data_IF_576197054883
#
_entry.id   IF_576197054883
#
_cell.length_a   1.000
_cell.length_b   1.000
_cell.length_c   1.000
_cell.angle_alpha   90.00
_cell.angle_beta   90.00
_cell.angle_gamma   90.00
#
_symmetry.space_group_name_H-M   'P 1'
#
loop_
_entity.id
_entity.type
_entity.pdbx_description
1 polymer ?
#
# COMPACT_ATOMS: atom_id res chain seq x y z
N UNK A 1 -28.63 1.30 14.40
CA UNK A 1 -27.07 1.23 14.61
C UNK A 1 -26.52 1.61 13.40
N UNK A 2 -25.12 2.39 13.77
CA UNK A 2 -24.25 3.37 12.87
C UNK A 2 -23.92 1.95 12.08
N UNK A 3 -23.66 2.12 10.68
CA UNK A 3 -23.00 1.20 9.82
C UNK A 3 -21.29 1.13 10.13
N UNK A 4 -20.79 0.40 10.41
CA UNK A 4 -19.22 0.37 10.67
C UNK A 4 -18.42 1.31 9.21
N UNK A 5 -17.57 1.51 9.86
CA UNK A 5 -16.20 2.10 9.22
C UNK A 5 -15.88 1.50 8.43
N UNK A 6 -15.44 1.38 6.96
CA UNK A 6 -14.94 0.60 6.04
C UNK A 6 -13.91 0.77 5.21
N UNK A 7 -12.75 0.71 5.57
CA UNK A 7 -11.33 0.94 4.87
C UNK A 7 -10.87 0.44 4.18
N UNK A 8 -10.14 0.68 2.92
CA UNK A 8 -8.85 0.13 2.75
C UNK A 8 -7.68 -0.46 3.07
N UNK A 9 -7.12 -1.52 3.04
CA UNK A 9 -5.74 -1.72 3.08
C UNK A 9 -4.55 -1.80 2.01
N UNK A 10 -3.33 -1.01 2.02
CA UNK A 10 -2.76 -1.19 1.08
C UNK A 10 -1.20 -0.74 1.60
N UNK A 11 -0.31 -1.61 0.55
CA UNK A 11 1.26 -0.91 1.00
C UNK A 11 2.00 -1.20 0.01
N UNK A 12 3.21 -0.28 -0.55
CA UNK A 12 4.40 -0.53 -1.54
C UNK A 12 5.50 0.01 -0.62
N UNK A 13 6.36 -0.72 0.06
CA UNK A 13 7.66 -0.44 0.78
C UNK A 13 8.92 -0.77 0.50
N UNK A 14 9.53 0.28 0.10
CA UNK A 14 10.95 0.09 -0.75
C UNK A 14 11.59 0.80 -0.10
N UNK A 15 12.76 0.57 0.95
CA UNK A 15 14.04 1.33 0.71
C UNK A 15 14.93 1.38 0.15
N UNK A 16 14.93 2.79 -0.63
CA UNK A 16 15.72 2.86 -1.56
C UNK A 16 17.23 3.08 -1.86
N UNK A 17 18.42 2.27 -1.66
CA UNK A 17 19.54 2.59 -1.57
C UNK A 17 20.10 2.75 -3.18
N UNK A 18 19.70 4.41 -3.06
CA UNK A 18 19.74 4.87 -4.89
C UNK A 18 21.19 4.56 -5.76
N UNK A 19 22.62 4.58 -5.01
CA UNK A 19 24.08 4.26 -5.28
C UNK A 19 24.16 2.84 -5.56
N UNK A 20 23.22 1.63 -4.89
CA UNK A 20 23.03 0.26 -5.37
C UNK A 20 23.03 0.21 -7.37
N UNK A 21 24.05 -0.69 -7.49
CA UNK A 21 23.70 -1.10 -8.85
C UNK A 21 22.42 -2.38 -9.04
N UNK A 22 22.31 -2.54 -8.67
CA UNK A 22 21.12 -3.62 -8.76
C UNK A 22 19.59 -3.28 -8.48
N UNK A 23 18.87 -3.25 -9.43
CA UNK A 23 17.28 -2.79 -9.25
C UNK A 23 16.75 -4.05 -8.34
N UNK A 24 15.58 -3.44 -7.69
CA UNK A 24 14.39 -3.97 -7.20
C UNK A 24 13.58 -4.58 -8.26
N UNK A 25 13.45 -5.35 -8.73
CA UNK A 25 12.25 -5.25 -9.91
C UNK A 25 10.95 -5.55 -9.31
N UNK A 26 10.34 -5.91 -10.65
CA UNK A 26 8.65 -6.40 -10.00
C UNK A 26 8.50 -7.80 -9.35
N UNK A 27 9.35 -8.16 -10.04
CA UNK A 27 9.70 -10.10 -9.71
C UNK A 27 9.48 -9.95 -8.74
N UNK A 28 10.74 -8.98 -7.97
CA UNK A 28 11.15 -9.24 -6.35
C UNK A 28 10.25 -9.11 -5.63
N UNK A 29 8.90 -7.62 -6.04
CA UNK A 29 8.30 -7.41 -5.09
C UNK A 29 7.40 -8.18 -5.07
N UNK A 30 6.89 -8.93 -6.52
CA UNK A 30 5.79 -9.91 -6.72
C UNK A 30 5.91 -11.35 -5.59
N UNK A 31 7.25 -12.04 -5.43
CA UNK A 31 7.84 -12.77 -4.75
C UNK A 31 7.71 -12.49 -3.62
N UNK A 32 7.14 -11.70 -2.68
CA UNK A 32 6.67 -11.08 -1.18
C UNK A 32 5.26 -10.89 -1.29
N UNK A 33 4.73 -10.38 -1.97
CA UNK A 33 3.37 -9.44 -2.12
C UNK A 33 2.47 -10.74 -1.92
N UNK A 34 1.66 -9.76 -0.64
CA UNK A 34 0.37 -10.32 -0.37
C UNK A 34 -1.10 -10.07 -1.11
N UNK A 35 -2.01 -10.25 -1.20
CA UNK A 35 -3.24 -9.60 -1.73
C UNK A 35 -4.35 -10.24 -0.66
N UNK A 36 -5.37 -9.48 -0.98
CA UNK A 36 -6.52 -9.74 -0.49
C UNK A 36 -6.55 -10.22 0.91
N UNK A 37 -6.99 -11.23 1.01
CA UNK A 37 -7.27 -12.35 2.85
C UNK A 37 -5.66 -12.10 3.12
N UNK A 38 -5.06 -12.94 2.18
CA UNK A 38 -3.28 -13.00 2.22
C UNK A 38 -2.80 -11.82 3.52
N UNK A 39 -3.23 -10.72 3.19
CA UNK A 39 -2.43 -9.68 4.21
C UNK A 39 -2.99 -9.70 5.66
N UNK A 40 -4.26 -9.89 5.80
CA UNK A 40 -5.06 -10.11 7.22
C UNK A 40 -4.58 -11.43 7.77
N UNK A 41 -4.33 -12.78 6.87
CA UNK A 41 -3.99 -14.08 7.41
C UNK A 41 -2.16 -13.50 7.81
N UNK A 42 -1.76 -13.37 6.66
CA UNK A 42 -0.22 -13.40 7.45
C UNK A 42 0.36 -12.56 8.68
N UNK A 43 -0.24 -11.03 8.45
CA UNK A 43 0.15 -9.96 8.94
C UNK A 43 -0.49 -9.63 10.69
N UNK A 44 -1.82 -10.42 10.74
CA UNK A 44 -2.21 -10.33 11.69
C UNK A 44 -1.38 -10.90 13.38
N UNK A 45 -1.33 -9.83 14.49
CA UNK A 45 -0.62 -9.78 15.31
C UNK A 45 0.99 -9.94 14.89
N UNK A 46 1.46 -9.51 14.45
CA UNK A 46 2.86 -9.18 13.76
C UNK A 46 2.81 -7.95 14.32
N UNK A 47 4.65 -7.08 14.48
CA UNK A 47 5.13 -5.90 15.18
C UNK A 47 5.30 -5.66 13.68
N UNK A 48 4.43 -5.11 12.77
CA UNK A 48 4.42 -4.41 11.51
C UNK A 48 3.55 -3.00 10.98
N UNK A 49 3.78 -2.35 11.18
CA UNK A 49 2.84 -1.55 10.16
C UNK A 49 1.48 -2.07 9.93
N UNK A 50 1.27 -2.88 8.53
CA UNK A 50 0.34 -2.73 8.37
C UNK A 50 -0.68 -4.37 9.66
N UNK A 51 0.22 -4.50 10.15
CA UNK A 51 -0.19 -5.72 11.76
C UNK A 51 -0.74 -4.66 12.36
N UNK A 52 0.04 -3.34 12.97
CA UNK A 52 -0.99 -2.45 13.86
C UNK A 52 -2.18 -2.06 13.16
N UNK A 53 -1.87 -1.52 11.90
CA UNK A 53 -3.62 -1.29 11.15
C UNK A 53 -4.34 -2.31 11.46
N UNK A 54 -4.34 -3.45 10.91
CA UNK A 54 -5.12 -4.27 11.34
C UNK A 54 -5.47 -3.99 13.30
N UNK A 55 -4.60 -4.65 13.57
CA UNK A 55 -5.31 -4.31 14.95
C UNK A 55 -6.30 -2.79 15.31
N UNK A 56 -5.82 -1.87 15.30
CA UNK A 56 -6.71 -0.65 15.18
C UNK A 56 -7.93 -1.07 15.01
N UNK A 57 -7.94 -1.36 13.62
CA UNK A 57 -9.41 -1.66 13.10
C UNK A 57 -10.17 -2.91 13.06
N UNK A 58 -9.61 -3.95 13.95
CA UNK A 58 -10.29 -4.71 14.96
C UNK A 58 -10.69 -4.67 16.29
N UNK A 59 -9.67 -3.93 16.93
CA UNK A 59 -10.22 -2.95 18.00
C UNK A 59 -11.47 -2.25 18.37
N UNK A 60 -11.45 -1.41 17.03
CA UNK A 60 -12.50 -0.38 16.77
C UNK A 60 -13.65 -0.85 15.60
N UNK A 61 -13.70 -2.11 15.81
CA UNK A 61 -15.22 -2.82 14.55
C UNK A 61 -15.02 -1.83 13.06
N UNK A 62 -13.89 -1.56 12.69
CA UNK A 62 -13.80 -1.31 11.41
C UNK A 62 -13.70 -2.45 10.54
N UNK A 63 -14.57 -2.28 9.56
CA UNK A 63 -14.71 -3.16 8.80
C UNK A 63 -13.18 -3.03 7.36
N UNK A 64 -12.43 -3.91 6.88
CA UNK A 64 -11.16 -3.65 6.42
C UNK A 64 -11.52 -4.60 4.73
N UNK A 65 -10.80 -4.00 3.83
CA UNK A 65 -10.97 -4.07 2.38
C UNK A 65 -9.41 -4.42 2.14
N UNK A 66 -8.81 -5.13 2.37
CA UNK A 66 -7.50 -5.48 2.00
C UNK A 66 -6.79 -5.70 0.71
N UNK A 67 -5.93 -4.96 -0.04
CA UNK A 67 -5.86 -4.98 -1.65
C UNK A 67 -4.68 -5.42 -1.76
N UNK A 68 -3.23 -4.48 -1.73
CA UNK A 68 -2.17 -5.92 -2.13
C UNK A 68 -1.17 -4.84 -0.89
N UNK A 69 -0.27 -5.50 -0.89
CA UNK A 69 0.77 -5.54 0.17
C UNK A 69 2.34 -6.28 -0.54
N UNK A 70 3.08 -4.88 -0.31
CA UNK A 70 4.80 -5.59 -0.77
C UNK A 70 5.63 -4.72 0.05
N UNK A 71 6.66 -5.59 0.29
CA UNK A 71 7.71 -4.82 1.32
C UNK A 71 9.04 -5.59 0.73
N UNK A 72 10.02 -4.41 0.55
CA UNK A 72 11.05 -5.63 0.20
C UNK A 72 12.23 -4.71 1.77
N UNK A 73 12.13 -4.18 1.76
CA UNK A 73 13.00 -3.41 2.81
C UNK A 73 14.27 -2.49 2.05
N UNK A 74 15.45 -2.85 2.78
CA UNK A 74 16.36 -1.80 2.19
C UNK A 74 16.88 -2.53 1.15
N UNK A 75 17.00 -2.00 -0.46
CA UNK A 75 17.02 -2.62 -1.30
C UNK A 75 17.66 -1.61 -2.82
N UNK A 76 18.35 -2.12 -3.63
CA UNK A 76 18.65 -1.07 -4.78
C UNK A 76 17.28 -0.03 -5.16
N UNK A 77 17.79 0.53 -6.04
CA UNK A 77 16.14 1.48 -6.83
C UNK A 77 15.16 0.48 -7.27
N UNK A 78 14.19 1.20 -6.90
CA UNK A 78 12.74 0.43 -7.16
C UNK A 78 12.75 0.51 -8.71
N UNK A 79 12.32 -0.83 -9.89
CA UNK A 79 12.13 -0.53 -10.99
C UNK A 79 10.67 0.35 -11.31
N UNK A 80 10.82 1.37 -12.47
CA UNK A 80 9.73 1.80 -13.08
C UNK A 80 8.49 1.15 -13.15
N UNK A 81 8.71 -0.06 -13.81
CA UNK A 81 7.73 -1.50 -14.10
C UNK A 81 6.72 -1.66 -12.18
N UNK A 82 7.53 -1.77 -11.18
CA UNK A 82 7.10 -1.99 -10.05
C UNK A 82 6.65 -1.05 -9.67
N UNK A 83 6.89 0.30 -9.50
CA UNK A 83 6.53 1.47 -8.87
C UNK A 83 4.75 1.65 -10.01
N UNK A 84 4.80 1.43 -11.02
CA UNK A 84 3.90 2.10 -12.38
C UNK A 84 2.70 0.84 -11.64
N UNK A 85 3.28 -0.94 -11.58
CA UNK A 85 2.05 -1.63 -11.59
C UNK A 85 1.57 -1.70 -10.79
N UNK A 86 2.30 -1.49 -9.00
CA UNK A 86 1.74 -1.83 -8.16
C UNK A 86 1.10 -0.13 -7.43
N UNK A 87 1.28 0.75 -8.17
CA UNK A 87 0.49 2.46 -8.06
C UNK A 87 -0.63 1.87 -9.00
N UNK A 88 -1.32 1.35 -10.09
CA UNK A 88 -2.00 0.92 -10.75
C UNK A 88 -2.76 -0.10 -10.19
N UNK A 89 -2.19 -1.35 -9.57
CA UNK A 89 -3.27 -2.26 -8.82
C UNK A 89 -3.59 -2.07 -7.87
N UNK A 90 -3.10 -1.08 -6.95
CA UNK A 90 -3.92 -0.14 -5.38
C UNK A 90 -4.82 0.48 -5.93
N UNK A 91 -4.65 1.89 -6.91
CA UNK A 91 -5.43 2.38 -7.43
C UNK A 91 -7.15 1.54 -8.43
N UNK A 92 -6.55 0.72 -8.42
CA UNK A 92 -7.95 0.13 -9.69
C UNK A 92 -8.26 -0.69 -8.33
N UNK A 93 -8.08 -1.52 -7.58
CA UNK A 93 -8.65 -2.01 -6.34
C UNK A 93 -9.57 -0.91 -5.72
N UNK A 94 -8.75 -0.05 -5.68
CA UNK A 94 -9.88 1.54 -4.90
C UNK A 94 -10.88 1.68 -5.43
N UNK A 95 -10.68 2.07 -6.61
CA UNK A 95 -12.10 2.14 -7.90
C UNK A 95 -13.44 1.29 -7.84
N UNK A 96 -12.97 -0.30 -7.69
CA UNK A 96 -13.72 -0.94 -7.37
C UNK A 96 -14.29 -1.14 -6.28
N UNK A 97 -14.29 -0.22 -5.08
CA UNK A 97 -14.58 -0.48 -3.36
C UNK A 97 -15.21 1.06 -3.16
N UNK A 98 -14.97 2.40 -4.64
CA UNK A 98 -15.13 3.45 -4.01
C UNK A 98 -16.33 3.79 -3.37
N UNK A 99 -17.28 3.07 -3.95
CA UNK A 99 -18.97 3.38 -3.46
C UNK A 99 -19.06 3.22 -2.22
N UNK A 100 -17.98 2.53 -1.35
CA UNK A 100 -18.53 1.18 -0.39
C UNK A 100 -17.45 2.10 0.95
N UNK A 101 -15.83 2.80 0.69
CA UNK A 101 -15.05 3.07 1.32
C UNK A 101 -15.27 4.17 2.17
N UNK A 102 -14.94 4.36 3.32
CA UNK A 102 -15.01 5.13 4.11
C UNK A 102 -13.36 6.06 4.50
N UNK A 103 -12.62 5.16 3.57
CA UNK A 103 -11.11 5.48 4.18
C UNK A 103 -10.14 4.40 3.58
N UNK A 104 -8.88 5.19 3.40
CA UNK A 104 -7.64 4.47 3.24
C UNK A 104 -6.67 4.49 4.31
N UNK A 105 -5.81 2.95 4.60
CA UNK A 105 -4.67 3.01 5.16
C UNK A 105 -3.47 2.49 4.43
N UNK A 106 -2.49 3.87 4.08
CA UNK A 106 -1.78 3.44 3.14
C UNK A 106 -0.18 3.41 3.62
N UNK A 107 0.56 2.20 3.48
CA UNK A 107 1.91 2.06 3.91
C UNK A 107 2.73 2.15 2.81
N UNK A 108 3.60 3.41 2.68
CA UNK A 108 4.85 3.93 2.12
C UNK A 108 5.74 3.79 2.89
N UNK A 109 7.18 3.81 2.62
CA UNK A 109 8.34 4.26 3.08
C UNK A 109 8.62 5.69 3.23
N UNK A 110 8.57 6.28 2.26
CA UNK A 110 8.78 7.63 1.67
C UNK A 110 10.82 7.95 1.58
N UNK A 111 11.25 6.73 1.46
CA UNK A 111 12.55 6.69 0.43
C UNK A 111 12.16 5.74 -0.45
N UNK A 112 11.64 5.64 -1.35
CA UNK A 112 11.56 5.04 -2.66
C UNK A 112 11.69 5.81 -3.99
N UNK A 113 12.98 5.64 -4.38
CA UNK A 113 13.67 5.99 -5.66
C UNK A 113 13.53 4.66 -6.74
N UNK A 114 13.27 5.30 -7.82
CA UNK A 114 13.06 4.97 -9.21
C UNK A 114 13.21 5.82 -10.20
N UNK A 115 13.90 5.14 -11.46
CA UNK A 115 14.95 5.89 -12.69
C UNK A 115 13.80 7.23 -13.09
N UNK A 116 12.53 6.63 -13.64
CA UNK A 116 11.47 7.30 -13.87
C UNK A 116 10.44 8.44 -12.83
N UNK A 117 11.13 7.77 -11.31
CA UNK A 117 10.10 8.11 -10.26
C UNK A 117 10.76 8.55 -9.47
N UNK A 118 11.38 9.76 -9.42
CA UNK A 118 12.22 10.55 -8.58
C UNK A 118 11.25 10.58 -6.79
N UNK A 119 10.09 10.60 -7.07
CA UNK A 119 9.02 10.67 -5.68
C UNK A 119 8.13 9.29 -6.16
N UNK A 120 8.75 8.02 -6.06
CA UNK A 120 7.37 7.39 -6.42
C UNK A 120 6.19 7.08 -4.98
N UNK A 121 6.16 7.73 -3.95
CA UNK A 121 5.36 7.77 -3.10
C UNK A 121 4.34 9.07 -3.57
N UNK A 122 4.56 9.79 -4.00
CA UNK A 122 3.66 11.15 -4.53
C UNK A 122 3.30 11.02 -6.01
N UNK A 123 3.35 9.90 -6.53
CA UNK A 123 2.94 8.93 -7.72
C UNK A 123 1.70 8.22 -7.26
N UNK A 124 1.81 7.41 -6.21
CA UNK A 124 1.57 6.66 -5.12
C UNK A 124 0.00 7.67 -4.90
N UNK A 125 0.20 8.60 -3.80
CA UNK A 125 -0.32 9.16 -3.20
C UNK A 125 -1.80 10.02 -4.39
N UNK A 126 -0.89 10.37 -5.79
CA UNK A 126 -2.29 11.25 -6.57
C UNK A 126 -2.93 10.21 -7.12
N UNK A 127 -2.37 9.02 -7.54
CA UNK A 127 -3.35 7.55 -8.16
C UNK A 127 -3.90 7.44 -7.20
N UNK A 128 -3.97 7.13 -5.74
CA UNK A 128 -4.61 7.08 -4.43
C UNK A 128 -5.85 8.39 -4.34
N UNK A 129 -5.72 9.65 -4.19
CA UNK A 129 -6.30 10.57 -4.17
C UNK A 129 -7.46 10.32 -5.07
N UNK A 130 -6.83 10.20 -6.79
CA UNK A 130 -7.56 10.45 -7.43
C UNK A 130 -9.25 8.95 -7.50
N UNK A 131 -8.56 7.94 -7.26
CA UNK A 131 -9.41 6.31 -6.65
C UNK A 131 -10.07 7.38 -5.64
N UNK A 132 -9.35 7.28 -4.98
CA UNK A 132 -10.65 7.78 -3.38
C UNK A 132 -11.45 8.64 -3.48
N UNK A 133 -11.32 9.99 -4.36
CA UNK A 133 -11.90 11.13 -4.13
C UNK A 133 -11.34 12.15 -3.27
N UNK A 134 -11.97 13.46 -2.92
CA UNK A 134 -11.44 14.73 -2.61
C UNK A 134 -11.67 14.15 -1.10
N UNK A 135 -12.87 14.29 -0.47
CA UNK A 135 -13.38 13.88 0.71
C UNK A 135 -13.13 12.73 1.85
N UNK A 136 -12.50 11.75 1.06
CA UNK A 136 -12.64 10.57 1.77
C UNK A 136 -11.16 10.73 2.65
N UNK A 137 -11.00 10.59 4.25
CA UNK A 137 -9.83 10.02 5.12
C UNK A 137 -8.71 9.25 4.04
N UNK A 138 -7.43 9.77 3.91
CA UNK A 138 -6.24 9.51 3.49
C UNK A 138 -5.56 9.04 4.66
N UNK A 139 -4.91 8.23 5.46
CA UNK A 139 -3.43 7.85 6.41
C UNK A 139 -2.73 6.69 5.49
N UNK A 140 -1.29 7.80 6.21
CA UNK A 140 0.05 7.15 5.51
C UNK A 140 0.66 6.98 6.75
N UNK A 141 1.68 5.89 6.59
CA UNK A 141 2.20 5.56 7.53
C UNK A 141 3.75 5.33 6.68
#
# INVERSE_FOLDING_TARGET
MNKPWRVAIAGFHIESVSFLPIEATKADSDAVALRGEQILTELRGTNTVIGGFIQVCEAQGIEMVPLVHTALGAVGPASDEAVACYADEIAQGLRQHAGTLDGVLLFLHGACWAPSYPDPERHFLRLVRQALGPDKPLMVA
#
